data_IF_068015905547
#
_entry.id   IF_068015905547
#
_cell.length_a   1.000
_cell.length_b   1.000
_cell.length_c   1.000
_cell.angle_alpha   90.00
_cell.angle_beta   90.00
_cell.angle_gamma   90.00
#
_symmetry.space_group_name_H-M   'P 1'
#
loop_
_entity.id
_entity.type
_entity.pdbx_description
1 polymer ?
#
# COMPACT_ATOMS: atom_id res chain seq x y z
N UNK A 1 -28.69 26.88 50.17
CA UNK A 1 -28.40 25.56 49.98
C UNK A 1 -28.71 24.97 48.33
N UNK A 2 -28.36 25.71 47.23
CA UNK A 2 -28.76 25.56 45.89
C UNK A 2 -28.27 24.01 45.52
N UNK A 3 -29.65 23.88 44.90
CA UNK A 3 -29.79 22.16 44.63
C UNK A 3 -28.60 22.14 43.14
N UNK A 4 -27.51 21.40 43.17
CA UNK A 4 -26.58 21.18 41.85
C UNK A 4 -27.24 20.03 41.22
N UNK A 5 -28.31 20.48 40.14
CA UNK A 5 -29.06 19.76 39.22
C UNK A 5 -27.90 18.71 38.66
N UNK A 6 -27.91 17.92 38.43
CA UNK A 6 -26.71 16.45 37.55
C UNK A 6 -27.37 16.36 36.42
N UNK A 7 -27.63 17.74 35.91
CA UNK A 7 -27.84 17.93 34.27
C UNK A 7 -26.41 18.73 33.33
N UNK A 8 -25.49 19.36 34.69
CA UNK A 8 -24.89 20.38 33.88
C UNK A 8 -23.20 20.07 33.71
N UNK A 9 -23.40 18.13 33.52
CA UNK A 9 -22.08 17.81 32.42
C UNK A 9 -22.29 17.40 30.79
N UNK A 10 -22.98 18.35 30.36
CA UNK A 10 -23.29 18.62 28.87
C UNK A 10 -21.88 19.49 28.34
N UNK A 11 -20.53 18.99 28.60
CA UNK A 11 -19.45 18.57 27.92
C UNK A 11 -19.69 18.34 26.56
N UNK A 12 -19.90 18.12 25.55
CA UNK A 12 -19.60 17.20 24.51
C UNK A 12 -17.98 17.18 24.80
N UNK A 13 -17.89 15.68 24.79
CA UNK A 13 -16.53 15.50 25.15
C UNK A 13 -16.27 15.52 23.86
N UNK A 14 -15.04 16.08 23.47
CA UNK A 14 -13.90 16.25 22.16
C UNK A 14 -12.85 15.14 23.01
N UNK A 15 -12.43 13.66 22.29
CA UNK A 15 -12.23 12.66 22.30
C UNK A 15 -10.44 13.08 22.25
N UNK A 16 -10.44 12.40 23.49
CA UNK A 16 -8.38 12.24 24.17
C UNK A 16 -7.58 12.60 23.33
N UNK A 17 -7.67 12.20 22.01
CA UNK A 17 -6.48 12.15 21.41
C UNK A 17 -6.62 13.71 20.50
N UNK A 18 -8.05 14.77 20.55
CA UNK A 18 -7.90 15.63 19.98
C UNK A 18 -7.40 16.93 21.10
N UNK A 19 -8.03 16.62 22.64
CA UNK A 19 -7.93 17.16 23.24
C UNK A 19 -6.52 17.51 23.47
N UNK A 20 -5.63 16.54 23.78
CA UNK A 20 -4.04 16.66 23.89
C UNK A 20 -3.25 16.72 22.78
N UNK A 21 -3.58 17.54 21.66
CA UNK A 21 -2.88 17.65 20.54
C UNK A 21 -1.34 18.40 20.44
N UNK A 22 -0.69 18.49 20.72
CA UNK A 22 0.11 19.35 20.78
C UNK A 22 0.42 20.11 20.16
N UNK A 23 0.49 22.00 20.67
CA UNK A 23 0.47 22.87 20.25
C UNK A 23 2.40 23.14 19.52
N UNK A 24 3.05 22.42 19.91
CA UNK A 24 4.39 22.77 19.62
C UNK A 24 5.28 21.84 19.22
N UNK A 25 6.64 21.94 19.16
CA UNK A 25 7.41 20.67 18.11
C UNK A 25 7.96 20.36 19.41
N UNK A 26 7.98 20.94 20.53
CA UNK A 26 8.78 20.57 22.19
C UNK A 26 7.33 19.14 22.58
N UNK A 27 6.66 19.17 22.77
CA UNK A 27 5.39 18.96 23.03
C UNK A 27 5.53 17.69 21.86
N UNK A 28 5.57 17.86 20.55
CA UNK A 28 5.68 16.46 20.17
C UNK A 28 6.49 15.53 20.37
N UNK A 29 5.83 14.38 20.53
CA UNK A 29 6.37 13.00 21.00
C UNK A 29 6.69 12.06 19.60
N UNK A 30 8.08 11.48 19.49
CA UNK A 30 8.12 10.67 18.82
C UNK A 30 9.24 11.68 17.34
N UNK A 31 9.33 10.47 16.63
CA UNK A 31 10.08 11.45 14.86
C UNK A 31 11.37 12.29 15.33
N UNK A 32 11.75 11.69 16.16
CA UNK A 32 13.39 12.71 16.28
C UNK A 32 14.24 12.91 15.45
N UNK A 33 14.04 11.81 14.44
CA UNK A 33 14.74 12.07 13.51
C UNK A 33 14.65 12.86 11.98
N UNK A 34 13.24 13.72 12.20
CA UNK A 34 12.83 14.51 11.42
C UNK A 34 12.54 16.12 12.14
N UNK A 35 12.15 15.98 13.53
CA UNK A 35 11.75 17.24 13.98
C UNK A 35 12.52 17.01 15.55
N UNK A 36 13.67 16.20 15.69
CA UNK A 36 14.57 16.50 17.05
C UNK A 36 15.29 17.82 16.56
N UNK A 37 16.47 18.15 17.95
CA UNK A 37 17.11 19.29 17.87
C UNK A 37 17.94 19.20 16.57
N UNK A 38 18.44 19.98 15.79
CA UNK A 38 19.28 20.20 14.58
C UNK A 38 18.98 19.35 13.51
N UNK A 39 17.74 18.57 13.17
CA UNK A 39 17.04 18.14 12.12
C UNK A 39 16.46 19.71 11.27
N UNK A 40 16.82 18.81 9.95
CA UNK A 40 16.33 19.75 8.48
C UNK A 40 14.87 20.44 8.77
N UNK A 41 14.18 19.37 9.16
CA UNK A 41 12.34 19.62 9.10
C UNK A 41 12.32 20.62 10.13
N UNK A 42 12.84 20.73 11.64
CA UNK A 42 12.88 21.41 12.70
C UNK A 42 13.36 22.82 12.47
N UNK A 43 14.52 22.36 11.80
CA UNK A 43 14.69 24.00 11.04
C UNK A 43 14.59 24.87 10.29
N UNK A 44 13.65 24.50 9.15
CA UNK A 44 12.77 24.45 8.35
C UNK A 44 11.61 25.97 9.01
N UNK A 45 10.91 25.08 9.74
CA UNK A 45 9.96 25.18 10.52
C UNK A 45 10.12 26.53 11.54
N UNK A 46 11.80 26.01 12.26
CA UNK A 46 12.12 27.60 13.37
C UNK A 46 12.58 28.62 12.23
N UNK A 47 13.20 28.64 11.16
CA UNK A 47 13.32 29.57 9.90
C UNK A 47 12.37 30.30 9.51
N UNK A 48 10.82 29.62 9.78
CA UNK A 48 9.73 29.97 8.13
C UNK A 48 10.52 29.79 6.93
N UNK A 49 11.20 28.75 6.76
CA UNK A 49 11.83 28.50 5.39
C UNK A 49 11.06 27.03 4.58
N UNK A 50 9.90 27.12 5.11
CA UNK A 50 9.01 25.75 4.69
C UNK A 50 8.39 25.87 3.21
N UNK A 51 8.56 24.54 2.26
CA UNK A 51 8.27 24.61 1.18
C UNK A 51 7.51 23.17 1.14
N UNK A 52 6.65 23.60 -0.01
CA UNK A 52 5.40 22.19 -0.29
C UNK A 52 5.90 20.74 0.47
N UNK A 53 5.63 20.23 1.00
CA UNK A 53 5.67 18.30 1.27
C UNK A 53 5.19 17.60 1.57
N UNK A 54 5.24 16.10 1.54
CA UNK A 54 4.21 14.99 1.79
C UNK A 54 5.25 14.70 3.05
N UNK A 55 4.10 14.28 3.72
CA UNK A 55 3.87 13.25 5.07
C UNK A 55 3.65 11.99 4.82
N UNK A 56 4.66 11.18 5.18
CA UNK A 56 3.96 9.63 4.24
C UNK A 56 4.55 8.59 5.47
N UNK A 57 3.44 7.69 6.34
CA UNK A 57 3.92 6.85 7.41
C UNK A 57 2.38 6.04 7.76
N UNK A 58 2.61 5.63 8.72
CA UNK A 58 1.20 4.65 9.33
C UNK A 58 0.60 5.05 9.94
N UNK A 59 -0.86 5.35 10.31
CA UNK A 59 -1.56 6.28 10.87
C UNK A 59 -1.14 6.28 12.37
N UNK A 60 -1.74 7.43 12.70
CA UNK A 60 -1.54 7.99 14.16
C UNK A 60 -0.45 8.27 14.44
N UNK A 61 0.65 8.65 13.84
CA UNK A 61 2.26 9.11 13.94
C UNK A 61 2.16 10.44 13.96
N UNK A 62 1.42 11.14 14.18
CA UNK A 62 1.17 12.66 14.06
C UNK A 62 1.58 13.83 12.84
N UNK A 63 0.94 12.98 11.82
CA UNK A 63 0.83 13.95 10.35
C UNK A 63 0.40 14.59 10.44
N UNK A 64 -1.12 14.90 10.87
CA UNK A 64 -1.93 16.07 10.91
C UNK A 64 -1.28 17.00 11.90
N UNK A 65 -0.87 16.76 12.85
CA UNK A 65 -0.69 17.20 14.26
C UNK A 65 0.65 18.15 13.74
N UNK A 66 1.58 17.30 13.49
CA UNK A 66 2.66 18.17 12.93
C UNK A 66 2.25 19.34 11.58
N UNK A 67 1.69 18.64 10.57
CA UNK A 67 0.91 20.13 10.11
C UNK A 67 0.68 21.20 10.47
N UNK A 68 -0.38 20.76 11.64
CA UNK A 68 -0.61 21.80 11.98
C UNK A 68 0.19 23.07 12.99
N UNK A 69 1.06 22.30 13.50
CA UNK A 69 2.11 22.79 14.08
C UNK A 69 3.03 23.43 13.15
N UNK A 70 3.20 23.41 12.18
CA UNK A 70 3.94 23.74 11.02
C UNK A 70 2.95 25.56 10.57
N UNK A 71 1.77 25.45 10.63
CA UNK A 71 0.88 26.45 10.36
C UNK A 71 0.95 27.41 11.29
N UNK A 72 0.72 27.32 12.77
CA UNK A 72 0.61 27.88 13.93
C UNK A 72 1.77 28.64 13.97
N UNK A 73 3.12 28.25 13.67
CA UNK A 73 4.23 28.55 13.70
C UNK A 73 5.17 29.69 12.66
N UNK A 74 4.46 29.65 11.45
CA UNK A 74 4.51 30.06 10.43
C UNK A 74 3.46 31.56 10.07
N UNK A 75 2.79 31.67 10.74
CA UNK A 75 1.61 32.47 10.52
C UNK A 75 0.77 32.77 9.06
N UNK A 76 0.73 31.44 9.01
CA UNK A 76 -0.24 31.20 7.37
C UNK A 76 -1.15 30.94 7.90
N UNK A 77 -2.10 31.14 6.84
CA UNK A 77 -3.44 30.51 6.97
C UNK A 77 -3.60 29.02 6.46
N UNK A 78 -3.88 28.83 7.45
CA UNK A 78 -4.35 27.16 7.83
C UNK A 78 -5.51 26.57 7.07
N UNK A 79 -5.60 26.08 6.04
CA UNK A 79 -6.62 25.15 5.31
C UNK A 79 -6.35 23.93 5.28
N UNK A 80 -7.45 22.90 6.12
CA UNK A 80 -7.58 21.59 6.86
C UNK A 80 -8.45 21.03 5.34
N UNK A 81 -8.25 20.12 4.55
CA UNK A 81 -8.78 19.72 2.86
C UNK A 81 -8.91 18.16 3.35
N UNK A 82 -9.99 17.15 3.06
CA UNK A 82 -10.30 15.77 3.20
C UNK A 82 -10.33 15.19 1.51
N UNK A 83 -9.49 14.84 1.37
CA UNK A 83 -9.42 14.31 -0.44
C UNK A 83 -10.38 13.00 0.09
N UNK A 84 -11.42 12.76 1.23
CA UNK A 84 -12.59 11.45 0.84
C UNK A 84 -13.80 12.75 0.90
N UNK A 85 -13.74 13.53 1.40
CA UNK A 85 -15.15 14.40 1.41
C UNK A 85 -15.39 15.59 0.01
N UNK A 86 -13.71 15.74 -0.28
CA UNK A 86 -13.95 17.25 -1.70
C UNK A 86 -13.67 16.69 -2.46
N UNK A 87 -14.79 17.72 -3.35
CA UNK A 87 -14.60 17.61 -4.96
C UNK A 87 -13.69 18.40 -5.67
N UNK A 88 -13.62 18.40 -6.74
CA UNK A 88 -12.98 19.58 -7.89
C UNK A 88 -13.38 20.76 -7.56
N UNK A 89 -14.71 21.07 -7.52
CA UNK A 89 -15.16 22.39 -7.15
C UNK A 89 -14.61 23.22 -6.14
N UNK A 90 -14.45 22.35 -5.10
CA UNK A 90 -13.92 22.64 -3.72
C UNK A 90 -12.31 23.35 -3.74
N UNK A 91 -11.67 22.41 -4.44
CA UNK A 91 -10.50 22.48 -4.82
C UNK A 91 -9.83 24.16 -4.99
N UNK A 92 -10.92 24.17 -6.31
CA UNK A 92 -10.87 25.69 -7.13
C UNK A 92 -11.31 26.75 -6.31
N UNK A 93 -11.94 26.57 -5.56
CA UNK A 93 -12.46 27.80 -4.60
C UNK A 93 -11.66 27.87 -3.44
N UNK A 94 -11.00 27.10 -2.97
CA UNK A 94 -9.57 26.94 -1.80
C UNK A 94 -8.46 27.52 -2.84
N UNK A 95 -8.28 27.28 -3.63
CA UNK A 95 -7.06 27.56 -4.60
C UNK A 95 -7.33 28.91 -4.77
N UNK A 96 -8.68 29.52 -5.63
CA UNK A 96 -8.76 30.80 -5.60
C UNK A 96 -8.87 31.60 -4.75
N UNK A 97 -9.21 31.36 -3.60
CA UNK A 97 -8.81 32.25 -2.31
C UNK A 97 -7.53 32.25 -1.65
N UNK A 98 -6.49 31.25 -1.70
CA UNK A 98 -5.21 31.34 -1.40
C UNK A 98 -4.70 32.36 -2.19
N UNK A 99 -5.00 32.22 -3.96
CA UNK A 99 -4.42 33.37 -4.76
C UNK A 99 -4.86 35.12 -4.18
N UNK A 100 -6.09 35.12 -3.58
CA UNK A 100 -6.48 36.78 -3.35
C UNK A 100 -5.69 36.85 -1.92
N UNK A 101 -5.28 35.57 -0.78
CA UNK A 101 -4.55 35.98 0.40
C UNK A 101 -3.05 36.12 -0.42
N UNK A 102 -2.72 36.00 -0.87
CA UNK A 102 -0.94 35.90 -1.60
C UNK A 102 -1.04 37.45 -1.99
N UNK A 103 -2.39 37.73 -2.95
CA UNK A 103 -2.37 39.50 -3.40
C UNK A 103 -1.62 40.66 -2.06
N UNK A 104 -2.34 39.52 -1.16
CA UNK A 104 -1.74 41.15 0.49
C UNK A 104 -1.07 40.54 1.01
N UNK A 105 -0.54 39.54 0.57
CA UNK A 105 0.98 39.38 1.39
C UNK A 105 0.48 38.03 2.23
N UNK A 106 -0.41 37.32 2.57
CA UNK A 106 -0.74 36.29 3.61
C UNK A 106 -0.32 34.80 2.84
N UNK A 107 0.52 33.94 3.59
CA UNK A 107 0.61 32.27 3.27
C UNK A 107 -0.61 31.71 3.13
N UNK A 108 -0.34 30.78 2.42
CA UNK A 108 -1.98 30.06 2.64
C UNK A 108 -0.77 28.36 2.74
N UNK A 109 -0.76 27.82 3.88
CA UNK A 109 -0.29 26.50 4.65
C UNK A 109 -1.85 25.51 3.89
N UNK A 110 -2.02 24.72 2.88
CA UNK A 110 -2.95 23.44 2.38
C UNK A 110 -2.65 22.16 2.58
N UNK A 111 -3.26 21.63 3.98
CA UNK A 111 -3.19 20.66 4.07
C UNK A 111 -3.81 19.51 3.95
N UNK A 112 -3.47 18.48 2.74
CA UNK A 112 -4.36 18.06 1.98
C UNK A 112 -4.44 16.09 3.27
N UNK A 113 -5.18 15.71 3.85
CA UNK A 113 -5.44 14.70 4.50
C UNK A 113 -5.44 13.39 3.43
N UNK A 114 -4.90 12.17 3.23
CA UNK A 114 -5.01 11.11 2.59
C UNK A 114 -4.77 11.73 1.17
N UNK A 115 -3.73 12.51 0.69
CA UNK A 115 -3.85 12.97 -0.77
C UNK A 115 -3.71 11.50 -1.24
N UNK A 116 -3.43 10.41 -2.04
CA UNK A 116 -3.69 9.65 -2.40
C UNK A 116 -5.31 9.27 -3.06
N UNK A 117 -6.09 9.53 -2.18
CA UNK A 117 -7.30 9.77 -2.58
C UNK A 117 -7.99 10.47 -3.79
N UNK A 118 -7.06 11.52 -3.85
CA UNK A 118 -7.21 12.22 -5.20
C UNK A 118 -7.07 11.80 -6.36
N UNK A 119 -7.91 11.74 -7.49
CA UNK A 119 -7.49 11.02 -9.30
C UNK A 119 -6.24 12.04 -9.53
N UNK A 120 -5.52 11.97 -10.36
CA UNK A 120 -4.47 12.32 -11.41
C UNK A 120 -4.54 13.68 -11.53
N UNK A 121 -6.23 14.24 -12.24
CA UNK A 121 -6.29 15.21 -12.97
C UNK A 121 -6.64 16.54 -11.46
N UNK A 122 -7.32 15.72 -10.00
CA UNK A 122 -7.42 16.58 -8.80
C UNK A 122 -5.94 17.08 -7.92
N UNK A 123 -5.00 15.92 -7.96
CA UNK A 123 -3.85 16.29 -7.77
C UNK A 123 -2.82 17.32 -9.09
N UNK A 124 -3.57 17.05 -10.41
CA UNK A 124 -2.92 18.07 -11.28
C UNK A 124 -3.19 19.75 -11.12
N UNK A 125 -4.68 19.53 -10.43
CA UNK A 125 -5.27 21.16 -10.47
C UNK A 125 -4.19 22.12 -8.74
N UNK A 126 -3.54 21.14 -8.54
CA UNK A 126 -2.38 21.87 -7.21
C UNK A 126 -1.54 22.56 -7.54
N UNK A 127 -0.88 21.66 -8.99
CA UNK A 127 0.60 22.33 -9.94
C UNK A 127 0.49 23.75 -10.26
N UNK A 128 -0.73 24.19 -10.34
CA UNK A 128 -0.07 25.79 -10.95
C UNK A 128 -0.15 26.88 -9.66
N UNK A 129 0.04 26.37 -8.81
CA UNK A 129 -0.74 27.27 -6.91
C UNK A 129 0.84 26.68 -6.54
N UNK A 130 1.09 25.62 -6.44
CA UNK A 130 2.34 25.42 -5.72
C UNK A 130 3.87 25.78 -6.16
N UNK A 131 3.45 25.84 -7.91
CA UNK A 131 4.96 26.16 -8.76
C UNK A 131 4.81 28.06 -8.38
N UNK A 132 3.66 28.48 -8.37
CA UNK A 132 3.63 30.34 -7.82
C UNK A 132 4.08 30.21 -6.75
N UNK A 133 3.95 29.19 -5.47
CA UNK A 133 4.31 29.56 -4.42
C UNK A 133 2.34 30.29 -3.58
N UNK A 134 1.61 30.25 -4.36
CA UNK A 134 0.40 30.77 -3.85
C UNK A 134 -0.35 29.84 -2.35
N UNK A 135 0.56 28.44 -2.20
CA UNK A 135 0.35 27.41 -1.49
C UNK A 135 0.78 27.03 -1.04
N UNK A 136 1.05 26.82 0.30
CA UNK A 136 2.37 25.43 0.63
C UNK A 136 1.62 23.91 0.89
N UNK A 137 1.53 23.30 0.01
CA UNK A 137 1.04 22.03 0.39
C UNK A 137 1.65 21.10 0.85
N UNK A 138 0.50 20.57 2.15
CA UNK A 138 1.47 19.10 2.84
C UNK A 138 0.53 18.24 2.74
N UNK A 139 0.75 17.88 2.29
CA UNK A 139 -0.03 16.48 1.59
C UNK A 139 0.31 15.16 3.19
N UNK A 140 -0.50 14.55 2.97
CA UNK A 140 -0.62 12.93 3.99
C UNK A 140 -0.92 12.36 3.25
N UNK A 141 -0.45 11.07 3.81
CA UNK A 141 -0.45 9.58 3.38
C UNK A 141 -0.12 8.63 3.77
N UNK A 142 -0.10 7.67 4.06
CA UNK A 142 -0.41 6.46 4.57
C UNK A 142 0.58 5.23 3.27
N UNK A 143 0.26 5.96 1.98
CA UNK A 143 0.42 5.09 0.97
C UNK A 143 1.85 5.57 0.89
N UNK A 144 2.48 4.81 -0.26
CA UNK A 144 3.62 4.75 -1.25
C UNK A 144 3.27 6.23 -2.14
N UNK A 145 3.88 7.47 -1.82
CA UNK A 145 3.93 8.22 -2.62
C UNK A 145 4.62 8.17 -3.99
N UNK A 146 5.25 7.11 -4.04
CA UNK A 146 5.94 6.88 -5.10
C UNK A 146 5.30 6.35 -6.14
N UNK A 147 4.26 5.52 -5.90
CA UNK A 147 3.10 5.04 -6.52
C UNK A 147 2.14 5.73 -6.56
N UNK A 148 1.47 6.78 -6.11
CA UNK A 148 0.01 7.19 -5.39
C UNK A 148 0.35 8.66 -5.90
N UNK A 149 1.06 9.22 -5.43
CA UNK A 149 1.26 10.82 -6.01
C UNK A 149 1.89 11.18 -7.07
N UNK A 150 1.40 12.02 -8.39
CA UNK A 150 1.56 12.30 -9.48
C UNK A 150 2.76 12.56 -9.71
N UNK A 151 3.98 12.43 -10.49
CA UNK A 151 5.10 12.40 -10.11
C UNK A 151 5.97 13.50 -10.78
N UNK A 152 4.93 14.86 -11.38
CA UNK A 152 4.92 16.08 -11.04
C UNK A 152 4.88 16.98 -10.15
N UNK A 153 4.03 16.49 -8.94
CA UNK A 153 3.55 17.27 -8.03
C UNK A 153 5.11 16.35 -6.83
N UNK A 154 4.88 15.34 -6.73
CA UNK A 154 6.14 14.78 -6.16
C UNK A 154 7.32 15.60 -6.20
N UNK A 155 7.80 15.68 -7.66
CA UNK A 155 8.86 16.58 -7.85
C UNK A 155 8.79 18.02 -7.24
N UNK A 156 7.76 18.54 -6.85
CA UNK A 156 8.12 20.10 -6.52
C UNK A 156 7.70 19.65 -5.00
N UNK A 157 7.75 18.43 -4.26
CA UNK A 157 7.59 18.02 -2.92
C UNK A 157 8.61 17.79 -2.28
N UNK A 158 8.85 18.18 -0.81
CA UNK A 158 9.99 17.00 -0.46
C UNK A 158 9.29 15.92 0.43
N UNK A 159 9.46 14.75 0.43
CA UNK A 159 8.89 13.77 1.14
C UNK A 159 9.89 13.21 2.76
N UNK A 160 8.98 13.81 3.57
CA UNK A 160 9.52 13.30 4.81
C UNK A 160 8.46 12.06 5.22
N UNK A 161 9.70 11.02 5.70
CA UNK A 161 8.97 9.26 6.40
C UNK A 161 8.97 9.39 7.87
N UNK A 162 7.66 9.39 8.29
CA UNK A 162 7.23 9.13 9.52
C UNK A 162 7.04 8.04 9.70
N UNK A 163 7.73 7.60 11.16
CA UNK A 163 7.83 6.50 11.62
C UNK A 163 6.91 5.99 12.40
N UNK A 164 6.58 4.23 12.53
CA UNK A 164 5.36 4.31 13.95
C UNK A 164 6.18 4.61 15.34
N UNK A 165 5.43 5.39 16.22
CA UNK A 165 6.32 5.58 17.51
C UNK A 165 6.69 4.52 18.36
N UNK A 166 7.70 4.60 18.67
CA UNK A 166 7.96 3.63 19.95
C UNK A 166 7.65 3.24 20.84
N UNK A 167 7.28 2.30 21.66
CA UNK A 167 6.44 2.10 22.86
C UNK A 167 6.81 3.14 24.22
N UNK A 168 8.50 3.88 24.30
CA UNK A 168 8.72 4.39 25.13
C UNK A 168 8.14 5.62 24.45
N UNK A 169 7.39 5.75 23.44
CA UNK A 169 7.35 7.68 22.91
C UNK A 169 5.45 7.33 23.35
N UNK A 170 4.85 6.30 23.49
CA UNK A 170 3.34 6.10 23.41
C UNK A 170 3.26 6.00 25.04
N UNK A 171 4.09 5.11 26.39
CA UNK A 171 4.29 5.21 27.35
C UNK A 171 4.08 6.53 28.08
N UNK A 172 5.13 7.69 27.31
CA UNK A 172 5.16 8.98 27.52
C UNK A 172 4.02 10.01 27.27
N UNK A 173 3.13 9.25 26.24
CA UNK A 173 2.31 10.08 25.55
C UNK A 173 0.99 10.00 26.56
N UNK A 174 0.94 8.62 27.03
CA UNK A 174 -0.13 8.01 28.51
C UNK A 174 -0.22 8.54 29.66
N UNK A 175 1.47 8.52 29.86
CA UNK A 175 1.20 9.55 31.15
C UNK A 175 0.79 10.77 31.28
N UNK A 176 1.18 11.33 30.42
CA UNK A 176 1.00 13.00 29.63
C UNK A 176 -0.43 13.29 30.06
N UNK A 177 -1.49 11.74 29.06
CA UNK A 177 -2.55 12.34 29.11
C UNK A 177 -3.35 11.74 30.69
N UNK A 178 -2.66 10.86 31.52
CA UNK A 178 -3.25 11.17 32.79
C UNK A 178 -3.22 12.24 33.65
N UNK A 179 -2.00 12.66 33.30
CA UNK A 179 -1.49 13.92 34.44
C UNK A 179 -2.32 15.46 34.04
N UNK A 180 -2.07 15.43 32.47
CA UNK A 180 -2.25 17.00 31.98
C UNK A 180 -4.22 17.34 32.54
N UNK A 181 -4.09 18.46 32.32
CA UNK A 181 -5.47 18.96 32.56
C UNK A 181 -6.29 18.87 31.47
N UNK A 182 -5.58 18.80 30.02
CA UNK A 182 -6.60 18.75 29.13
C UNK A 182 -6.80 16.92 29.12
N UNK A 183 -5.87 16.17 29.44
CA UNK A 183 -6.60 14.75 29.28
C UNK A 183 -7.46 14.53 30.88
N UNK A 184 -6.84 13.65 31.97
CA UNK A 184 -7.25 13.24 33.02
C UNK A 184 -6.89 14.03 34.49
N UNK A 185 -6.52 14.80 34.43
CA UNK A 185 -5.61 15.71 35.49
C UNK A 185 -6.44 16.27 36.84
N UNK A 186 -7.53 16.43 36.34
CA UNK A 186 -8.62 17.02 37.21
C UNK A 186 -9.92 15.55 37.65
N UNK A 187 -9.50 14.36 37.62
CA UNK A 187 -10.04 13.36 38.03
C UNK A 187 -9.03 12.11 39.06
N UNK A 188 -8.02 12.53 39.07
CA UNK A 188 -7.19 11.81 40.00
C UNK A 188 -7.40 10.06 39.26
N UNK A 189 -6.82 10.19 37.97
CA UNK A 189 -6.30 8.66 37.88
C UNK A 189 -5.67 8.03 37.68
N UNK A 190 -5.82 7.00 38.12
CA UNK A 190 -4.60 5.80 39.36
C UNK A 190 -4.75 4.43 38.04
N UNK A 191 -3.47 4.34 37.61
CA UNK A 191 -3.90 3.32 36.06
C UNK A 191 -1.89 2.86 36.52
N UNK A 192 -1.58 1.45 36.88
CA UNK A 192 -0.45 1.14 37.08
C UNK A 192 0.22 0.83 35.50
N UNK A 193 1.54 1.26 35.75
CA UNK A 193 2.94 0.95 34.88
C UNK A 193 2.66 0.13 33.66
N UNK A 194 2.14 -1.30 34.37
CA UNK A 194 2.24 -2.23 33.47
C UNK A 194 0.84 -2.14 32.62
N UNK A 195 -0.28 -1.50 33.16
CA UNK A 195 -1.46 -0.85 32.51
C UNK A 195 -1.12 -0.23 31.24
N UNK A 196 -0.02 0.71 31.49
CA UNK A 196 0.37 1.96 30.93
C UNK A 196 1.06 1.02 29.64
N UNK A 197 2.34 0.17 29.95
CA UNK A 197 3.12 -0.44 29.10
C UNK A 197 2.15 -1.50 28.34
N UNK A 198 1.33 -2.36 28.87
CA UNK A 198 0.10 -3.25 27.92
C UNK A 198 -0.79 -2.11 26.91
N UNK A 199 -1.09 -1.21 27.34
CA UNK A 199 -1.85 -0.44 26.15
C UNK A 199 -0.78 0.33 25.24
N UNK A 200 0.28 0.50 25.11
CA UNK A 200 1.13 1.06 24.68
C UNK A 200 1.77 -0.20 23.37
N UNK A 201 2.01 -1.50 24.34
CA UNK A 201 2.35 -2.49 23.36
C UNK A 201 1.49 -2.50 22.21
N UNK A 202 0.31 -2.57 22.69
CA UNK A 202 -1.23 -2.65 22.03
C UNK A 202 -1.55 -1.58 20.84
N UNK A 203 -1.06 -0.97 21.38
CA UNK A 203 -1.22 0.41 20.36
C UNK A 203 -0.39 0.17 19.33
N UNK A 204 0.42 -0.63 19.11
CA UNK A 204 1.51 -0.90 18.06
C UNK A 204 2.37 0.46 17.07
N UNK A 205 2.16 2.11 18.12
CA UNK A 205 3.04 2.62 17.34
C UNK A 205 1.71 3.59 16.72
N UNK A 206 0.65 3.84 17.73
CA UNK A 206 -0.14 4.25 16.94
C UNK A 206 -0.51 5.46 18.44
N UNK A 207 -0.59 6.64 18.68
CA UNK A 207 -0.51 7.31 19.07
C UNK A 207 -2.61 7.53 19.77
N UNK A 208 -3.19 7.70 18.49
CA UNK A 208 -4.86 8.01 18.52
C UNK A 208 -5.28 6.59 19.13
N UNK A 209 -4.76 5.42 18.58
CA UNK A 209 -5.33 4.00 19.08
C UNK A 209 -4.83 3.96 21.04
N UNK A 210 -3.92 4.47 21.01
CA UNK A 210 -3.39 4.41 22.43
C UNK A 210 -4.49 5.17 23.30
N UNK A 211 -4.53 6.18 22.77
CA UNK A 211 -5.19 7.36 23.82
C UNK A 211 -6.29 6.98 23.65
N UNK A 212 -7.27 6.62 22.90
CA UNK A 212 -8.47 6.23 22.75
C UNK A 212 -8.96 4.78 23.87
N UNK A 213 -7.80 3.99 23.64
CA UNK A 213 -7.47 2.96 24.73
C UNK A 213 -7.81 3.59 26.13
N UNK A 214 -7.18 4.41 26.36
CA UNK A 214 -6.84 4.89 27.59
C UNK A 214 -7.77 5.69 27.97
N UNK A 215 -8.92 5.88 27.22
CA UNK A 215 -9.73 6.83 27.26
C UNK A 215 -10.80 6.06 27.52
N UNK A 216 -11.16 4.86 26.73
CA UNK A 216 -11.59 3.96 27.33
C UNK A 216 -11.88 3.17 28.71
N UNK A 217 -10.60 3.35 28.52
CA UNK A 217 -10.23 1.77 30.26
C UNK A 217 -10.38 3.29 31.32
N UNK A 218 -10.15 3.83 31.21
CA UNK A 218 -10.73 5.07 32.27
C UNK A 218 -12.32 5.16 32.16
N UNK A 219 -13.20 5.20 31.30
CA UNK A 219 -14.61 5.43 31.09
C UNK A 219 -15.29 4.08 32.31
N UNK A 220 -14.31 2.78 31.72
CA UNK A 220 -14.69 1.82 32.57
C UNK A 220 -14.08 1.17 33.70
N UNK A 221 -13.61 2.07 34.60
CA UNK A 221 -12.07 1.94 35.33
C UNK A 221 -13.45 2.73 36.96
N UNK A 222 -13.09 2.09 37.74
CA UNK A 222 -13.96 1.92 39.46
C UNK A 222 -13.74 3.59 39.25
N UNK A 223 -15.17 3.77 40.00
CA UNK A 223 -15.16 5.26 40.59
C UNK A 223 -15.11 5.02 42.32
N UNK A 224 -14.49 5.88 42.72
CA UNK A 224 -13.87 5.92 44.54
C UNK A 224 -13.95 7.66 44.17
N UNK A 225 -14.38 7.56 45.73
CA UNK A 225 -14.37 8.92 46.09
C UNK A 225 -12.69 9.84 46.00
N UNK A 226 -12.07 8.83 45.93
CA UNK A 226 -10.50 9.14 45.30
C UNK A 226 -9.47 9.21 44.73
N UNK A 227 -11.13 9.14 43.82
CA UNK A 227 -10.40 9.31 41.99
C UNK A 227 -11.09 7.92 41.76
N UNK A 228 -10.78 7.91 40.11
CA UNK A 228 -10.91 6.57 39.07
C UNK A 228 -9.87 5.40 38.95
N UNK A 229 -10.09 4.10 39.39
CA UNK A 229 -8.98 3.47 39.47
C UNK A 229 -9.46 2.04 38.01
N UNK A 230 -8.20 2.49 36.79
CA UNK A 230 -8.33 1.24 35.97
C UNK A 230 -7.87 -0.02 36.24
N UNK A 231 -8.85 -0.86 36.21
CA UNK A 231 -8.64 -2.84 37.05
C UNK A 231 -7.96 -2.86 36.16
N UNK A 232 -7.51 -4.67 36.10
CA UNK A 232 -6.81 -5.20 35.34
C UNK A 232 -7.75 -5.82 34.43
N UNK A 233 -9.14 -6.19 34.61
CA UNK A 233 -10.17 -6.26 33.92
C UNK A 233 -10.79 -5.27 32.80
N UNK A 234 -10.96 -4.15 33.10
CA UNK A 234 -11.46 -2.75 32.82
C UNK A 234 -9.98 -3.09 31.11
N UNK A 235 -8.95 -2.65 31.96
CA UNK A 235 -7.85 -2.98 30.73
C UNK A 235 -8.31 -4.24 30.06
N UNK A 236 -8.07 -5.36 30.39
CA UNK A 236 -8.44 -6.51 29.34
C UNK A 236 -9.73 -6.56 28.05
N UNK A 237 -10.63 -6.46 28.89
CA UNK A 237 -11.78 -5.84 28.11
C UNK A 237 -11.57 -4.68 26.95
N UNK A 238 -10.57 -3.86 27.16
CA UNK A 238 -9.74 -2.88 26.33
C UNK A 238 -9.20 -3.42 25.33
N UNK A 239 -8.66 -4.17 25.47
CA UNK A 239 -7.12 -4.59 24.47
C UNK A 239 -7.26 -6.26 24.11
N UNK A 240 -8.73 -6.60 24.45
CA UNK A 240 -9.15 -8.45 24.22
C UNK A 240 -8.97 -8.50 22.92
N UNK A 241 -9.30 -7.20 22.02
CA UNK A 241 -9.00 -7.72 20.21
C UNK A 241 -7.68 -7.51 20.24
N UNK A 242 -7.11 -8.37 19.96
CA UNK A 242 -5.62 -7.97 19.30
C UNK A 242 -6.33 -7.15 18.03
N UNK A 243 -6.28 -5.75 17.39
CA UNK A 243 -6.30 -5.38 16.16
C UNK A 243 -5.29 -5.77 15.66
N UNK A 244 -4.44 -6.65 14.67
CA UNK A 244 -3.33 -6.67 14.28
C UNK A 244 -3.58 -5.35 13.27
N UNK A 245 -2.34 -4.49 13.58
CA UNK A 245 -2.63 -3.22 12.55
C UNK A 245 -2.08 -3.70 10.93
N UNK A 246 -3.57 -4.06 10.07
CA UNK A 246 -3.48 -4.32 8.83
C UNK A 246 -3.92 -3.21 7.98
N UNK A 247 -3.25 -2.59 7.79
CA UNK A 247 -3.65 -1.68 6.74
C UNK A 247 -3.94 -2.07 5.22
N UNK A 248 -4.88 -2.33 4.98
CA UNK A 248 -5.68 -2.60 3.76
C UNK A 248 -4.94 -2.65 2.46
N UNK A 249 -4.58 -1.15 2.05
CA UNK A 249 -3.70 -0.62 1.48
C UNK A 249 -2.26 -0.04 2.00
N UNK A 250 -2.07 0.04 2.49
CA UNK A 250 -0.87 0.56 3.31
C UNK A 250 0.56 0.00 2.81
N UNK A 251 1.67 0.36 2.81
CA UNK A 251 3.20 -0.33 2.77
C UNK A 251 3.43 -1.44 3.65
N UNK A 252 2.93 -2.06 4.39
CA UNK A 252 2.53 -3.07 5.25
C UNK A 252 1.73 -4.55 4.24
N UNK A 253 0.94 -4.39 4.04
CA UNK A 253 -0.17 -4.79 2.69
C UNK A 253 0.68 -5.21 1.78
N UNK A 254 1.70 -4.47 1.22
CA UNK A 254 2.99 -4.37 0.45
C UNK A 254 4.19 -5.47 0.99
N UNK A 255 4.08 -5.30 1.78
CA UNK A 255 5.25 -6.10 2.83
C UNK A 255 5.02 -7.40 2.99
N UNK A 256 4.34 -7.59 3.56
CA UNK A 256 3.22 -8.87 4.14
C UNK A 256 2.87 -9.89 2.54
N UNK A 257 2.67 -9.45 1.82
CA UNK A 257 1.90 -10.05 0.11
C UNK A 257 3.88 -10.45 -0.25
N UNK A 258 4.58 -9.73 -0.24
CA UNK A 258 5.61 -10.11 -0.75
C UNK A 258 6.82 -10.77 -0.19
N UNK A 259 6.29 -10.21 1.03
CA UNK A 259 6.66 -11.84 1.94
C UNK A 259 6.40 -13.20 1.33
N UNK A 260 5.34 -13.21 1.76
CA UNK A 260 4.67 -14.59 1.24
C UNK A 260 5.03 -15.10 0.03
N UNK A 261 5.16 -14.29 -1.14
CA UNK A 261 6.01 -14.87 -2.25
C UNK A 261 7.24 -15.20 -2.00
N UNK A 262 8.25 -14.14 -1.50
CA UNK A 262 9.33 -14.60 -1.23
C UNK A 262 9.84 -16.27 -0.36
N UNK A 263 8.78 -16.24 0.25
CA UNK A 263 8.49 -17.46 1.25
C UNK A 263 8.46 -18.83 0.21
N UNK A 264 7.50 -18.68 -0.45
CA UNK A 264 6.95 -19.84 -1.45
C UNK A 264 8.09 -20.01 -2.53
N UNK A 265 8.99 -18.81 -3.09
CA UNK A 265 9.86 -18.75 -3.82
C UNK A 265 11.61 -19.47 -3.64
N UNK A 266 11.67 -19.53 -2.34
CA UNK A 266 12.54 -19.96 -1.27
C UNK A 266 11.99 -21.56 -0.45
N UNK A 267 11.19 -22.12 -1.48
CA UNK A 267 10.38 -23.31 -1.05
C UNK A 267 10.02 -23.53 0.48
N UNK A 268 9.51 -22.78 0.93
CA UNK A 268 9.77 -22.61 2.67
C UNK A 268 8.19 -22.66 2.97
N UNK A 269 7.60 -23.46 3.18
CA UNK A 269 5.83 -23.61 3.38
C UNK A 269 5.41 -22.56 4.66
N UNK A 270 6.43 -23.19 5.63
CA UNK A 270 5.89 -22.49 7.33
C UNK A 270 5.94 -20.74 7.42
N UNK A 271 6.94 -20.40 6.68
CA UNK A 271 7.03 -19.02 6.84
C UNK A 271 5.73 -18.61 5.95
N UNK A 272 5.82 -19.26 5.09
CA UNK A 272 4.54 -18.89 3.56
C UNK A 272 3.41 -19.00 4.03
N UNK A 273 2.79 -19.76 5.19
CA UNK A 273 1.82 -20.40 5.73
C UNK A 273 1.34 -19.15 7.17
N UNK A 274 2.62 -18.73 7.99
CA UNK A 274 2.93 -17.83 8.65
C UNK A 274 2.52 -16.43 8.02
N UNK A 275 3.08 -15.80 6.73
CA UNK A 275 2.01 -14.53 6.43
C UNK A 275 1.05 -14.32 5.54
N UNK A 276 0.53 -15.33 5.71
CA UNK A 276 -0.63 -15.28 4.51
C UNK A 276 -1.42 -15.41 6.27
N UNK A 277 -1.58 -16.52 7.07
CA UNK A 277 -2.35 -15.98 8.14
C UNK A 277 -2.21 -14.77 8.48
N UNK A 278 -1.40 -14.00 8.95
CA UNK A 278 -0.98 -12.72 9.31
C UNK A 278 -1.65 -12.09 8.68
N UNK A 279 -1.91 -11.82 7.29
CA UNK A 279 -2.86 -11.00 6.18
C UNK A 279 -4.23 -11.77 6.81
N UNK A 280 -4.98 -12.46 6.79
CA UNK A 280 -6.12 -12.86 6.86
C UNK A 280 -6.40 -12.73 8.49
N UNK A 281 -5.83 -13.01 9.20
CA UNK A 281 -6.07 -12.37 11.16
C UNK A 281 -5.97 -10.78 10.88
N UNK A 282 -5.46 -9.92 10.11
CA UNK A 282 -5.45 -8.67 9.36
C UNK A 282 -6.55 -8.12 8.91
N UNK A 283 -7.04 -9.42 8.54
CA UNK A 283 -8.40 -9.06 8.03
C UNK A 283 -8.60 -8.56 6.47
N UNK A 284 -7.44 -8.96 5.78
CA UNK A 284 -7.30 -9.05 4.31
C UNK A 284 -8.49 -9.87 3.52
N UNK A 285 -8.40 -9.29 2.67
CA UNK A 285 -9.39 -9.96 1.55
C UNK A 285 -8.90 -11.61 0.98
N UNK A 286 -9.51 -12.55 1.37
CA UNK A 286 -8.98 -13.90 0.94
C UNK A 286 -8.68 -14.03 -0.42
N UNK A 287 -9.97 -13.54 -1.18
CA UNK A 287 -9.61 -13.43 -3.01
C UNK A 287 -8.71 -12.66 -3.25
N UNK A 288 -8.07 -11.39 -2.43
CA UNK A 288 -6.38 -10.82 -2.89
C UNK A 288 -5.65 -11.64 -2.72
N UNK A 289 -5.47 -12.67 -1.54
CA UNK A 289 -4.64 -13.41 -1.38
C UNK A 289 -4.73 -14.22 -2.57
N UNK A 290 -5.75 -15.36 -2.82
CA UNK A 290 -6.02 -16.14 -4.46
C UNK A 290 -5.66 -15.55 -5.48
N UNK A 291 -5.50 -14.48 -5.67
CA UNK A 291 -5.74 -13.63 -7.27
C UNK A 291 -3.97 -13.82 -7.12
N UNK A 292 -3.06 -13.17 -6.11
CA UNK A 292 -1.76 -13.29 -5.70
C UNK A 292 -0.93 -14.71 -5.99
N UNK A 293 -1.74 -15.59 -5.31
CA UNK A 293 -1.52 -17.11 -5.74
C UNK A 293 -1.16 -17.59 -7.30
N UNK A 294 -2.59 -17.09 -7.83
CA UNK A 294 -2.90 -17.49 -9.22
C UNK A 294 -1.69 -16.93 -10.15
N UNK A 295 -1.21 -15.64 -9.84
CA UNK A 295 -0.33 -14.96 -10.46
C UNK A 295 0.94 -15.73 -10.21
N UNK A 296 1.57 -15.93 -9.02
CA UNK A 296 2.55 -16.80 -8.48
C UNK A 296 2.59 -18.33 -9.49
N UNK A 297 1.79 -18.86 -9.58
CA UNK A 297 1.49 -19.92 -10.07
C UNK A 297 2.10 -19.91 -11.59
N UNK A 298 1.97 -18.82 -12.28
CA UNK A 298 2.11 -18.71 -13.41
C UNK A 298 3.33 -18.19 -13.81
N UNK A 299 4.05 -17.17 -12.78
CA UNK A 299 5.00 -16.50 -13.21
C UNK A 299 6.64 -16.90 -12.27
N UNK A 300 6.20 -18.02 -11.29
CA UNK A 300 7.35 -18.31 -10.50
C UNK A 300 7.57 -19.99 -10.77
N UNK A 301 6.22 -20.49 -10.76
CA UNK A 301 6.23 -22.37 -11.29
C UNK A 301 5.94 -22.36 -13.06
N UNK A 302 5.21 -21.71 -13.21
CA UNK A 302 4.93 -21.54 -15.07
C UNK A 302 5.09 -22.80 -15.09
N UNK A 303 5.48 -23.73 -16.57
CA UNK A 303 5.61 -24.58 -17.13
C UNK A 303 6.66 -25.94 -16.49
N UNK A 304 7.20 -25.57 -15.01
CA UNK A 304 8.02 -26.64 -14.39
C UNK A 304 6.85 -27.44 -13.42
N UNK A 305 5.47 -27.02 -13.04
CA UNK A 305 4.22 -27.27 -12.92
C UNK A 305 2.76 -27.08 -13.70
N UNK A 306 2.40 -27.77 -14.75
CA UNK A 306 1.72 -27.14 -14.89
C UNK A 306 0.20 -27.50 -14.42
N UNK A 307 -0.46 -28.26 -13.26
CA UNK A 307 -1.09 -28.38 -12.24
C UNK A 307 -1.20 -27.23 -11.58
N UNK A 308 -0.23 -26.51 -11.13
CA UNK A 308 -0.19 -25.53 -9.94
C UNK A 308 -0.72 -24.37 -10.53
N UNK A 309 -1.11 -23.81 -11.61
CA UNK A 309 -2.60 -22.98 -11.93
C UNK A 309 -3.56 -23.48 -11.72
N UNK A 310 -3.90 -24.38 -12.04
CA UNK A 310 -5.04 -25.17 -11.75
C UNK A 310 -5.99 -25.51 -10.30
N UNK A 311 -4.65 -25.59 -9.24
CA UNK A 311 -4.67 -25.64 -8.01
C UNK A 311 -4.84 -23.92 -7.06
N UNK A 312 -4.11 -22.97 -8.00
CA UNK A 312 -4.14 -21.70 -7.17
C UNK A 312 -5.79 -21.48 -7.46
N UNK A 313 -6.32 -21.54 -9.25
CA UNK A 313 -7.08 -21.50 -9.19
C UNK A 313 -8.69 -21.77 -8.63
N UNK A 314 -8.78 -23.20 -8.49
CA UNK A 314 -9.77 -24.01 -7.44
C UNK A 314 -9.50 -23.78 -5.95
N UNK A 315 -8.91 -23.20 -5.62
CA UNK A 315 -8.16 -22.32 -4.25
C UNK A 315 -9.53 -20.89 -4.15
N UNK A 316 -9.26 -20.04 -5.29
CA UNK A 316 -9.60 -18.95 -5.52
C UNK A 316 -11.32 -19.07 -5.80
N UNK A 317 -11.37 -20.33 -6.21
CA UNK A 317 -12.99 -20.58 -6.33
C UNK A 317 -13.52 -21.10 -5.10
N UNK A 318 -13.03 -21.98 -3.90
CA UNK A 318 -13.46 -22.35 -3.23
C UNK A 318 -13.10 -20.93 -1.82
N UNK A 319 -12.69 -20.14 -1.93
CA UNK A 319 -12.99 -18.94 -1.50
C UNK A 319 -13.83 -17.86 -1.76
N UNK A 320 -14.28 -18.30 -2.83
CA UNK A 320 -15.53 -17.56 -3.51
C UNK A 320 -16.54 -18.02 -2.79
N UNK A 321 -17.00 -19.09 -2.77
CA UNK A 321 -18.07 -20.35 -2.93
C UNK A 321 -18.15 -20.31 -0.91
N UNK A 322 -17.04 -20.03 -0.25
CA UNK A 322 -17.33 -20.71 1.14
C UNK A 322 -17.06 -19.44 2.03
N UNK A 323 -16.16 -18.36 2.12
CA UNK A 323 -15.79 -17.49 2.52
C UNK A 323 -15.11 -17.62 3.82
N UNK A 324 -14.59 -16.91 4.48
CA UNK A 324 -14.12 -16.56 5.83
C UNK A 324 -15.05 -17.64 6.82
N UNK A 325 -14.98 -18.08 8.19
CA UNK A 325 -13.60 -18.84 8.40
C UNK A 325 -12.94 -19.92 6.77
N UNK A 326 -14.00 -20.78 6.67
CA UNK A 326 -13.72 -22.48 6.05
C UNK A 326 -12.56 -22.22 5.21
N UNK A 327 -12.47 -20.88 4.29
CA UNK A 327 -11.44 -20.80 3.02
C UNK A 327 -10.21 -20.49 3.66
N UNK A 328 -10.01 -20.41 4.68
CA UNK A 328 -8.50 -20.29 4.98
C UNK A 328 -7.24 -21.91 4.75
N UNK A 329 -7.90 -22.96 4.52
CA UNK A 329 -7.53 -24.45 4.64
C UNK A 329 -7.27 -24.36 3.48
N UNK A 330 -8.25 -23.88 2.34
CA UNK A 330 -8.06 -23.87 0.86
C UNK A 330 -6.60 -23.20 0.30
N UNK A 331 -7.16 -21.85 1.20
CA UNK A 331 -5.44 -21.29 0.77
C UNK A 331 -4.61 -21.59 1.24
N UNK A 332 -4.40 -22.43 2.34
CA UNK A 332 -3.16 -23.23 3.17
C UNK A 332 -2.79 -24.13 2.37
N UNK A 333 -3.26 -24.80 1.49
CA UNK A 333 -2.97 -25.90 0.78
C UNK A 333 -2.86 -25.63 -0.63
N UNK A 334 -3.25 -24.06 -1.49
CA UNK A 334 -2.91 -23.71 -2.52
C UNK A 334 -1.03 -23.27 -2.22
N UNK A 335 -0.76 -22.61 -1.05
CA UNK A 335 0.57 -22.02 -0.63
C UNK A 335 1.56 -23.08 -0.66
N UNK A 336 0.97 -24.13 0.34
CA UNK A 336 2.22 -25.51 0.35
C UNK A 336 2.63 -26.26 -0.89
N UNK A 337 1.36 -26.06 -1.40
CA UNK A 337 1.30 -26.96 -3.46
C UNK A 337 2.44 -25.99 -4.05
N UNK A 338 2.08 -24.63 -4.12
CA UNK A 338 3.04 -23.68 -4.87
C UNK A 338 4.60 -23.86 -3.93
N UNK A 339 5.12 -23.62 -2.45
CA UNK A 339 5.85 -23.45 -2.28
C UNK A 339 6.64 -24.84 -2.58
N UNK A 340 6.25 -26.20 -2.57
CA UNK A 340 6.70 -27.01 -3.06
C UNK A 340 6.95 -27.43 -4.08
N UNK A 341 6.18 -26.64 -5.03
CA UNK A 341 6.51 -27.08 -6.43
C UNK A 341 7.76 -26.51 -7.03
N UNK A 342 7.97 -26.89 -7.91
CA UNK A 342 9.55 -26.86 -9.11
C UNK A 342 9.05 -25.18 -9.47
N UNK A 343 10.32 -24.56 -9.20
CA UNK A 343 10.33 -23.12 -9.76
C UNK A 343 11.05 -23.04 -11.61
N UNK A 344 10.14 -22.20 -11.95
CA UNK A 344 10.39 -21.71 -13.23
C UNK A 344 9.93 -20.57 -13.66
N UNK A 345 10.43 -19.24 -13.71
CA UNK A 345 9.91 -18.37 -14.74
C UNK A 345 10.55 -17.69 -15.82
N UNK A 346 10.75 -18.69 -16.72
CA UNK A 346 10.88 -18.63 -17.66
C UNK A 346 9.94 -18.15 -18.59
N UNK A 347 8.57 -18.36 -18.19
CA UNK A 347 7.47 -17.46 -18.91
C UNK A 347 7.47 -15.96 -18.67
N UNK A 348 7.63 -15.64 -17.30
CA UNK A 348 7.75 -14.23 -17.17
C UNK A 348 9.02 -13.31 -17.73
N UNK A 349 9.97 -14.24 -18.53
CA UNK A 349 11.16 -13.28 -18.68
C UNK A 349 10.64 -13.72 -20.15
N UNK A 350 10.18 -14.44 -20.56
CA UNK A 350 9.67 -14.27 -22.36
C UNK A 350 8.84 -13.50 -22.20
N UNK A 351 7.79 -13.15 -21.30
CA UNK A 351 6.84 -12.08 -21.49
C UNK A 351 7.37 -10.52 -21.33
N UNK A 352 7.98 -10.31 -20.46
CA UNK A 352 8.74 -9.39 -20.10
C UNK A 352 9.92 -8.82 -21.29
N UNK A 353 10.71 -9.54 -21.71
CA UNK A 353 11.47 -9.71 -22.66
C UNK A 353 10.84 -8.95 -24.50
N UNK A 354 9.79 -9.79 -24.67
CA UNK A 354 8.63 -9.84 -25.55
C UNK A 354 7.98 -8.23 -25.63
N UNK A 355 7.28 -7.81 -24.73
CA UNK A 355 6.85 -6.37 -24.43
C UNK A 355 7.50 -5.33 -23.95
N UNK A 356 9.09 -5.33 -24.05
CA UNK A 356 10.32 -4.65 -24.22
C UNK A 356 10.52 -4.43 -25.94
N UNK A 357 10.36 -5.55 -26.60
CA UNK A 357 10.93 -5.64 -28.12
C UNK A 357 9.86 -5.06 -28.63
N UNK A 358 8.58 -5.08 -28.38
CA UNK A 358 7.20 -4.82 -29.00
C UNK A 358 7.08 -2.95 -28.41
N UNK A 359 7.55 -2.65 -27.50
CA UNK A 359 7.79 -1.06 -27.03
C UNK A 359 8.62 -0.43 -27.63
N UNK A 360 9.99 -1.11 -28.14
CA UNK A 360 10.87 -0.67 -28.46
C UNK A 360 11.47 -0.21 -30.00
N UNK A 361 10.39 -1.80 -30.62
CA UNK A 361 10.68 -1.67 -32.12
C UNK A 361 9.58 -0.77 -32.57
N UNK A 362 9.41 -0.54 -33.92
CA UNK A 362 8.25 0.23 -34.71
C UNK A 362 7.60 -1.11 -35.15
N UNK A 363 5.92 -1.13 -34.89
CA UNK A 363 5.35 -2.01 -35.39
C UNK A 363 6.04 -2.56 -36.65
N UNK A 364 6.03 -3.97 -36.76
CA UNK A 364 6.63 -4.69 -37.37
C UNK A 364 5.74 -5.22 -38.43
N UNK A 365 5.26 -5.29 -39.68
CA UNK A 365 4.23 -5.97 -40.42
C UNK A 365 4.27 -7.20 -40.12
N UNK A 366 2.90 -7.81 -40.16
CA UNK A 366 2.60 -9.55 -39.95
C UNK A 366 3.33 -10.07 -41.41
N UNK A 367 3.81 -11.09 -41.24
CA UNK A 367 4.77 -11.52 -42.58
C UNK A 367 3.41 -11.91 -43.43
N UNK A 368 3.79 -11.72 -44.88
CA UNK A 368 2.78 -12.36 -45.97
C UNK A 368 1.93 -13.36 -45.63
N UNK A 369 2.70 -14.82 -45.60
CA UNK A 369 2.70 -15.81 -45.31
C UNK A 369 1.44 -16.62 -44.13
N UNK A 370 1.13 -15.66 -43.20
CA UNK A 370 0.43 -16.19 -42.38
C UNK A 370 -0.75 -14.77 -41.98
N UNK A 371 -0.79 -13.95 -43.27
CA UNK A 371 -1.51 -12.83 -42.86
C UNK A 371 -2.87 -13.54 -43.75
N UNK A 372 -4.00 -13.25 -43.47
CA UNK A 372 -5.35 -13.84 -44.01
C UNK A 372 -5.90 -13.14 -45.30
N UNK A 373 -6.12 -13.56 -46.38
CA UNK A 373 -6.34 -13.33 -47.26
C UNK A 373 -7.84 -13.61 -47.74
N UNK A 374 -8.74 -12.78 -47.12
CA UNK A 374 -10.23 -13.00 -46.87
C UNK A 374 -10.83 -12.51 -48.41
N UNK A 375 -10.17 -11.38 -49.33
CA UNK A 375 -10.93 -11.23 -50.31
C UNK A 375 -9.95 -11.42 -51.73
N UNK A 376 -10.39 -11.31 -53.18
CA UNK A 376 -9.72 -11.26 -53.93
C UNK A 376 -8.60 -10.23 -54.29
N UNK A 377 -9.03 -9.00 -53.86
CA UNK A 377 -7.72 -8.52 -53.78
C UNK A 377 -6.58 -8.75 -52.89
N UNK A 378 -6.62 -8.98 -51.55
CA UNK A 378 -6.15 -8.97 -50.88
C UNK A 378 -4.96 -10.66 -50.75
N UNK A 379 -5.50 -11.23 -51.72
CA UNK A 379 -4.91 -12.62 -51.77
C UNK A 379 -3.66 -11.80 -53.36
N UNK A 380 -4.51 -11.26 -54.56
CA UNK A 380 -3.56 -10.79 -55.36
C UNK A 380 -2.15 -9.65 -54.59
N UNK A 381 -2.29 -9.36 -53.78
CA UNK A 381 -1.39 -8.61 -53.00
C UNK A 381 -0.73 -9.92 -52.28
N UNK A 382 -1.04 -11.34 -52.13
CA UNK A 382 0.23 -11.79 -51.67
C UNK A 382 -0.38 -12.19 -50.25
N UNK A 383 -1.55 -12.16 -49.49
CA UNK A 383 -1.85 -12.37 -48.27
C UNK A 383 -1.98 -13.86 -48.22
N UNK A 384 -1.14 -14.41 -47.22
CA UNK A 384 -1.31 -16.18 -47.59
C UNK A 384 -0.69 -16.56 -48.41
N UNK A 385 0.31 -16.05 -49.35
CA UNK A 385 1.45 -17.09 -50.12
C UNK A 385 2.44 -17.52 -49.46
N UNK A 386 2.53 -18.37 -50.19
CA UNK A 386 3.49 -19.66 -48.85
C UNK A 386 2.85 -20.49 -47.76
N UNK A 387 1.76 -19.93 -47.43
CA UNK A 387 0.89 -20.86 -46.42
C UNK A 387 1.33 -22.15 -46.03
N UNK A 388 2.05 -22.86 -44.92
CA UNK A 388 1.68 -24.11 -44.93
C UNK A 388 1.29 -24.67 -44.06
N UNK A 389 0.50 -25.49 -44.59
CA UNK A 389 -0.72 -25.58 -43.10
C UNK A 389 -0.19 -27.15 -42.38
N UNK A 390 0.29 -26.92 -41.05
CA UNK A 390 0.96 -27.71 -40.43
C UNK A 390 0.37 -29.24 -39.99
N UNK A 391 -0.90 -29.65 -40.51
CA UNK A 391 -1.26 -30.52 -40.19
C UNK A 391 -1.77 -31.54 -41.41
N UNK A 392 -1.02 -30.92 -42.75
CA UNK A 392 -0.87 -31.68 -43.68
C UNK A 392 0.33 -32.40 -43.74
N UNK A 393 1.37 -31.97 -43.20
CA UNK A 393 2.96 -32.55 -42.84
C UNK A 393 2.44 -33.83 -42.38
N UNK A 394 3.44 -34.31 -42.02
CA UNK A 394 4.02 -36.40 -41.10
C UNK A 394 4.22 -35.34 -39.92
N UNK A 395 4.99 -35.01 -39.49
CA UNK A 395 5.94 -34.23 -38.35
C UNK A 395 4.70 -33.17 -37.77
N UNK A 396 3.34 -32.92 -38.19
CA UNK A 396 2.91 -31.68 -37.81
C UNK A 396 3.62 -30.40 -37.86
N UNK A 397 4.58 -30.17 -38.11
CA UNK A 397 5.51 -28.77 -38.03
C UNK A 397 5.58 -28.49 -40.09
N UNK A 398 6.02 -27.31 -39.67
CA UNK A 398 6.42 -26.77 -40.66
C UNK A 398 7.60 -25.87 -40.99
N UNK A 399 8.80 -25.61 -41.96
CA UNK A 399 9.87 -24.81 -42.15
C UNK A 399 9.35 -23.19 -42.23
N UNK A 400 8.23 -23.00 -41.92
CA UNK A 400 7.68 -21.26 -42.62
C UNK A 400 8.07 -20.75 -41.26
N UNK A 401 8.54 -19.22 -41.82
CA UNK A 401 8.26 -18.36 -40.81
C UNK A 401 7.56 -17.31 -40.31
N UNK A 402 7.17 -17.60 -39.11
CA UNK A 402 6.17 -16.92 -38.35
C UNK A 402 6.63 -15.49 -38.00
N UNK A 403 7.84 -14.97 -37.53
CA UNK A 403 8.31 -14.16 -37.05
C UNK A 403 7.99 -13.08 -38.42
N UNK A 404 8.29 -11.73 -37.49
CA UNK A 404 8.76 -10.66 -38.49
C UNK A 404 10.15 -10.44 -39.09
N UNK A 405 10.95 -10.38 -40.34
CA UNK A 405 12.32 -10.38 -40.79
C UNK A 405 13.06 -10.24 -39.74
N UNK A 406 13.00 -8.76 -39.28
CA UNK A 406 13.63 -7.94 -37.88
C UNK A 406 13.88 -8.80 -37.02
N UNK A 407 13.24 -9.86 -36.64
CA UNK A 407 12.88 -10.29 -35.47
C UNK A 407 12.96 -12.43 -36.17
N UNK A 408 13.63 -12.59 -37.02
CA UNK A 408 13.28 -13.99 -37.17
C UNK A 408 14.49 -14.65 -36.48
N UNK A 409 15.15 -14.10 -35.99
CA UNK A 409 16.29 -14.79 -35.31
C UNK A 409 15.75 -14.64 -33.97
N UNK A 410 14.92 -13.94 -33.15
CA UNK A 410 14.75 -13.64 -31.87
C UNK A 410 13.78 -14.64 -30.81
N UNK A 411 14.54 -15.27 -30.02
CA UNK A 411 13.90 -16.17 -29.10
C UNK A 411 13.49 -15.38 -27.55
N UNK A 412 12.39 -15.58 -27.14
CA UNK A 412 11.56 -15.53 -26.06
C UNK A 412 11.31 -16.46 -25.13
N UNK A 413 11.08 -17.53 -25.31
CA UNK A 413 10.82 -18.40 -24.45
C UNK A 413 12.45 -19.25 -24.41
N UNK A 414 12.75 -19.48 -22.98
CA UNK A 414 13.94 -20.35 -22.77
C UNK A 414 14.01 -21.27 -21.47
N UNK A 415 13.19 -22.32 -22.01
CA UNK A 415 12.67 -23.23 -20.87
C UNK A 415 14.02 -23.66 -19.96
N UNK A 416 13.78 -24.12 -18.43
CA UNK A 416 14.51 -24.31 -17.47
C UNK A 416 14.37 -25.95 -17.55
N UNK A 417 15.06 -26.77 -16.92
CA UNK A 417 15.52 -28.02 -16.99
C UNK A 417 14.53 -28.68 -15.39
N UNK A 418 13.33 -27.62 -15.05
CA UNK A 418 13.23 -27.98 -13.85
C UNK A 418 11.92 -28.24 -13.84
N UNK A 419 11.17 -29.66 -13.21
CA UNK A 419 10.14 -29.87 -13.28
C UNK A 419 9.55 -30.57 -14.72
N UNK A 420 8.82 -30.83 -15.05
CA UNK A 420 7.60 -30.92 -16.42
C UNK A 420 8.60 -30.41 -17.61
N UNK A 421 9.04 -28.85 -17.09
CA UNK A 421 9.65 -28.26 -18.43
C UNK A 421 10.73 -28.69 -19.17
N UNK A 422 11.33 -29.59 -18.08
CA UNK A 422 12.48 -30.20 -18.57
C UNK A 422 12.30 -31.09 -20.03
N UNK A 423 10.84 -31.81 -19.92
CA UNK A 423 10.31 -32.14 -21.57
C UNK A 423 10.60 -31.40 -22.85
N UNK A 424 9.53 -30.30 -21.97
CA UNK A 424 8.75 -29.00 -22.59
C UNK A 424 10.57 -28.60 -23.63
N UNK A 425 11.78 -28.82 -23.15
CA UNK A 425 13.17 -28.33 -23.37
C UNK A 425 13.57 -28.72 -24.34
N UNK A 426 13.49 -29.74 -24.28
CA UNK A 426 13.82 -31.42 -25.24
C UNK A 426 12.91 -30.81 -26.58
N UNK A 427 11.50 -31.25 -26.12
CA UNK A 427 10.83 -30.60 -27.79
C UNK A 427 10.97 -29.72 -27.97
N UNK A 428 10.85 -29.23 -27.17
CA UNK A 428 11.26 -27.64 -27.75
C UNK A 428 12.74 -28.10 -28.94
N UNK A 429 13.96 -28.26 -28.49
CA UNK A 429 15.30 -28.50 -29.55
C UNK A 429 15.20 -29.35 -30.46
N UNK A 430 14.00 -29.97 -30.13
CA UNK A 430 13.82 -30.83 -31.97
C UNK A 430 13.11 -30.17 -32.99
N UNK A 431 12.17 -29.49 -32.19
CA UNK A 431 11.16 -28.46 -33.33
C UNK A 431 12.49 -27.49 -33.96
N UNK A 432 13.07 -26.80 -33.00
CA UNK A 432 14.15 -26.34 -33.62
C UNK A 432 15.00 -26.59 -34.83
N UNK A 433 15.57 -27.82 -34.27
CA UNK A 433 16.42 -28.40 -35.06
C UNK A 433 15.41 -29.04 -36.67
N UNK A 434 14.78 -29.26 -36.28
CA UNK A 434 13.31 -29.56 -37.75
C UNK A 434 13.36 -28.25 -38.73
N UNK A 435 13.21 -27.39 -37.60
CA UNK A 435 12.91 -25.74 -38.35
C UNK A 435 14.52 -25.19 -39.01
N UNK A 436 15.62 -25.64 -38.42
CA UNK A 436 16.57 -25.35 -39.31
C UNK A 436 17.05 -26.46 -40.46
N UNK A 437 16.26 -27.46 -40.75
CA UNK A 437 17.19 -28.61 -41.53
C UNK A 437 18.44 -29.43 -41.19
N UNK A 438 18.60 -28.78 -39.78
CA UNK A 438 19.20 -29.87 -39.09
C UNK A 438 19.09 -31.46 -39.09
N UNK A 439 18.32 -31.88 -39.39
CA UNK A 439 17.28 -33.43 -38.83
C UNK A 439 17.85 -33.60 -40.30
N UNK A 440 19.13 -34.57 -40.70
CA UNK A 440 19.86 -35.78 -41.36
C UNK A 440 20.29 -36.24 -41.02
#
# INVERSE_FOLDING_TARGET
MEQMTLFDNNRVTTPLASRLRPASLDEFVGQEHLVGKGKILRQLIERDQISSMIFWGPPGVGKTTLASIIAGRTRSEFINFSAVTSGIKEIKEVMNRAELSRRVGIRTVLFVDEIHRFNKAQQDAFLPFVERGSIILIGATTENPSFEINAALLSRCRVFVLKALEEKDLEKLLRHAVISPEGFGGQNVKISDDGIRAIAAFANGDARTALNTLEMAVLNGEISAEGITVTEEALEQCISRKSLLYDKTGEEHYNLISALHKSMRNSDPDAAIYWMMRMLEGGENPLYIARRLIRFASEDVGMADSNALQVAVAAYQACHFLGMPECDVHLTHAVVYLSMAPKSNALYTACETCKKDVRMLRAEPVPFQIRNGVTDLMKDLGYGKGYEYAHDTEEKLTHMQCMPDRLKDRTYYHPTAQGEEAETAKRLEEIRKFRKGQDK
#
